data_IF_963189270573
#
_entry.id   IF_963189270573
#
_cell.length_a   1.000
_cell.length_b   1.000
_cell.length_c   1.000
_cell.angle_alpha   90.00
_cell.angle_beta   90.00
_cell.angle_gamma   90.00
#
_symmetry.space_group_name_H-M   'P 1'
#
loop_
_entity.id
_entity.type
_entity.pdbx_description
1 polymer ?
#
# COMPACT_ATOMS: atom_id res chain seq x y z
N UNK A 1 11.28 -15.20 -3.58
CA UNK A 1 10.21 -14.78 -2.64
C UNK A 1 11.57 -13.63 -1.90
N UNK A 2 12.73 -13.16 -1.96
CA UNK A 2 13.40 -12.47 -1.37
C UNK A 2 13.59 -11.55 -2.70
N UNK A 3 12.62 -11.70 -3.63
CA UNK A 3 13.18 -10.26 -4.34
C UNK A 3 12.03 -9.21 -4.28
N UNK A 4 10.68 -9.67 -3.61
CA UNK A 4 9.06 -9.11 -3.42
C UNK A 4 9.85 -7.79 -2.50
N UNK A 5 10.07 -8.19 -1.42
CA UNK A 5 10.66 -7.35 -0.69
C UNK A 5 11.85 -6.66 -0.44
N UNK A 6 12.85 -7.00 -1.35
CA UNK A 6 13.89 -6.07 -1.70
C UNK A 6 13.25 -5.30 -2.61
N UNK A 7 11.87 -5.25 -3.92
CA UNK A 7 11.74 -4.61 -4.65
C UNK A 7 10.76 -3.43 -4.05
N UNK A 8 10.04 -4.29 -2.75
CA UNK A 8 9.09 -3.07 -2.35
C UNK A 8 10.03 -2.12 -1.39
N UNK A 9 11.44 -2.65 -0.60
CA UNK A 9 12.17 -1.40 -0.02
C UNK A 9 12.95 -0.67 -1.18
N UNK A 10 13.28 -1.09 -2.32
CA UNK A 10 13.82 -0.22 -3.35
C UNK A 10 12.77 0.63 -3.39
N UNK A 11 11.59 0.58 -3.96
CA UNK A 11 10.06 1.42 -4.47
C UNK A 11 10.16 2.64 -2.79
N UNK A 12 10.07 2.51 -1.66
CA UNK A 12 9.79 2.97 -0.70
C UNK A 12 11.15 4.23 -0.70
N UNK A 13 12.35 4.12 -1.71
CA UNK A 13 13.53 4.63 -1.04
C UNK A 13 12.81 6.40 -1.96
N UNK A 14 11.35 6.02 -2.47
CA UNK A 14 10.87 7.58 -3.35
C UNK A 14 10.03 8.06 -2.28
N UNK A 15 10.42 9.68 -2.46
CA UNK A 15 9.93 11.02 -1.51
C UNK A 15 8.18 10.72 -1.15
N UNK A 16 7.39 10.32 -2.06
CA UNK A 16 6.05 10.33 -2.59
C UNK A 16 5.60 9.20 -2.77
N UNK A 17 4.21 9.00 -2.01
CA UNK A 17 3.33 7.55 -2.02
C UNK A 17 3.54 7.12 -3.28
N UNK A 18 2.52 8.11 -4.55
CA UNK A 18 2.80 7.71 -5.32
C UNK A 18 3.82 7.43 -6.63
N UNK A 19 4.70 7.67 -6.47
CA UNK A 19 6.21 7.63 -6.73
C UNK A 19 6.35 6.10 -6.39
N UNK A 20 6.43 5.68 -5.47
CA UNK A 20 6.82 4.48 -4.09
C UNK A 20 6.24 3.27 -5.00
N UNK A 21 4.79 3.49 -5.19
CA UNK A 21 3.78 2.89 -5.97
C UNK A 21 4.26 2.52 -7.25
N UNK A 22 4.11 3.55 -8.34
CA UNK A 22 4.81 3.47 -9.28
C UNK A 22 6.10 2.71 -9.94
N UNK A 23 7.16 3.13 -9.09
CA UNK A 23 8.62 2.28 -9.42
C UNK A 23 8.20 0.86 -8.73
N UNK A 24 7.38 0.44 -7.62
CA UNK A 24 7.07 -0.61 -7.22
C UNK A 24 6.85 -1.66 -8.41
N UNK A 25 6.40 -0.85 -9.09
CA UNK A 25 5.43 -1.34 -10.38
C UNK A 25 5.98 -1.59 -11.43
N UNK A 26 6.91 -0.47 -11.95
CA UNK A 26 7.97 -0.33 -12.57
C UNK A 26 9.46 -1.55 -13.21
N UNK A 27 9.10 -2.12 -11.98
CA UNK A 27 10.00 -3.11 -11.62
C UNK A 27 10.30 -4.47 -12.23
N UNK A 28 8.62 -4.63 -12.36
CA UNK A 28 7.97 -5.70 -13.26
C UNK A 28 7.88 -7.05 -12.74
N UNK A 29 7.63 -8.41 -13.52
CA UNK A 29 8.11 -9.79 -12.98
C UNK A 29 6.66 -9.86 -12.64
N UNK A 30 6.54 -9.49 -11.09
CA UNK A 30 5.68 -9.80 -9.95
C UNK A 30 4.95 -8.60 -9.57
N UNK A 31 4.33 -8.05 -10.67
CA UNK A 31 3.78 -6.54 -9.84
C UNK A 31 3.05 -6.17 -8.99
N UNK A 32 2.35 -7.49 -8.87
CA UNK A 32 0.76 -7.29 -8.44
C UNK A 32 1.07 -6.87 -7.05
N UNK A 33 1.71 -8.48 -6.77
CA UNK A 33 2.40 -9.18 -5.09
C UNK A 33 3.69 -7.58 -4.91
N UNK A 34 4.16 -7.26 -5.38
CA UNK A 34 5.42 -5.93 -4.84
C UNK A 34 4.98 -4.75 -4.63
N UNK A 35 3.87 -4.23 -5.60
CA UNK A 35 2.85 -3.20 -5.71
C UNK A 35 1.99 -3.53 -3.96
N UNK A 36 1.36 -4.50 -4.08
CA UNK A 36 0.60 -4.49 -2.93
C UNK A 36 1.62 -4.36 -1.31
N UNK A 37 2.60 -5.13 -1.45
CA UNK A 37 3.60 -5.16 -0.34
C UNK A 37 4.25 -3.34 -0.23
N UNK A 38 4.40 -2.55 -1.59
CA UNK A 38 4.87 -1.15 -1.54
C UNK A 38 3.89 -0.30 -0.47
N UNK A 39 2.69 -1.00 -0.92
CA UNK A 39 1.65 0.00 -0.82
C UNK A 39 0.53 0.03 0.51
N UNK A 40 1.65 -1.30 0.89
CA UNK A 40 0.60 -1.58 2.64
C UNK A 40 2.44 -0.59 3.47
N UNK A 41 3.29 -1.11 3.24
CA UNK A 41 4.53 -0.17 3.83
C UNK A 41 4.40 1.05 3.38
N UNK A 42 3.94 1.96 2.31
CA UNK A 42 3.90 3.23 1.80
C UNK A 42 2.83 4.10 2.74
N UNK A 43 1.50 2.95 3.04
CA UNK A 43 0.43 3.73 3.67
C UNK A 43 0.75 3.58 5.06
N UNK A 44 1.58 2.93 5.93
CA UNK A 44 1.71 3.14 7.15
C UNK A 44 2.75 4.38 7.38
N UNK A 45 3.72 4.48 6.18
CA UNK A 45 4.49 5.86 6.39
C UNK A 45 3.63 7.03 6.07
N UNK A 46 2.98 7.07 5.16
CA UNK A 46 2.38 8.22 4.62
C UNK A 46 1.05 8.45 5.30
N UNK A 47 0.35 7.69 5.95
CA UNK A 47 -1.14 7.48 6.14
C UNK A 47 -2.23 7.30 4.97
N UNK A 48 -3.25 7.17 5.23
CA UNK A 48 -4.81 7.59 3.95
C UNK A 48 -4.58 9.01 3.06
N UNK A 49 -4.00 9.47 3.58
CA UNK A 49 -4.10 10.85 2.86
C UNK A 49 -2.88 11.24 1.98
N UNK A 50 -2.01 10.36 2.37
CA UNK A 50 -0.80 10.07 1.06
C UNK A 50 -1.36 9.20 0.16
N UNK A 51 -2.52 8.65 -0.35
CA UNK A 51 -2.87 7.96 -0.76
C UNK A 51 -3.66 8.50 -2.17
N UNK A 52 -3.29 8.47 -3.57
CA UNK A 52 -4.12 9.63 -4.55
C UNK A 52 -5.57 9.57 -4.12
N UNK A 53 -6.44 10.58 -4.13
CA UNK A 53 -7.59 10.73 -4.32
C UNK A 53 -8.49 10.39 -5.32
N UNK A 54 -7.95 9.69 -6.66
CA UNK A 54 -8.13 9.25 -7.69
C UNK A 54 -8.15 7.69 -7.46
N UNK A 55 -7.50 7.27 -7.23
CA UNK A 55 -6.89 5.67 -6.92
C UNK A 55 -8.23 5.37 -5.73
N UNK A 56 -8.22 5.73 -4.32
CA UNK A 56 -8.66 5.79 -3.74
C UNK A 56 -10.46 5.43 -4.29
N UNK A 57 -10.80 6.88 -4.77
CA UNK A 57 -12.19 6.55 -5.59
C UNK A 57 -12.65 5.82 -6.60
N UNK A 58 -11.34 4.96 -7.52
CA UNK A 58 -11.43 3.48 -8.26
C UNK A 58 -11.81 2.73 -7.42
N UNK A 59 -11.14 2.35 -6.51
CA UNK A 59 -10.73 1.37 -5.45
C UNK A 59 -12.11 0.11 -5.71
N UNK A 60 -12.34 -0.59 -6.22
CA UNK A 60 -13.30 -1.59 -5.36
C UNK A 60 -13.46 -2.03 -4.66
N UNK A 61 -14.78 -2.46 -3.89
CA UNK A 61 -14.88 -2.81 -2.99
C UNK A 61 -14.51 -2.58 -1.58
N UNK A 62 -14.29 -1.12 -1.56
CA UNK A 62 -13.43 -0.33 -0.36
C UNK A 62 -14.67 -0.09 0.32
N UNK A 63 -16.32 -0.26 0.39
CA UNK A 63 -16.99 -0.76 1.33
C UNK A 63 -17.29 -1.89 2.46
N UNK A 64 -16.44 -2.47 1.44
CA UNK A 64 -16.37 -3.82 2.32
C UNK A 64 -15.07 -3.62 3.39
N UNK A 65 -13.81 -3.64 2.73
CA UNK A 65 -12.67 -3.12 3.37
C UNK A 65 -12.33 -2.14 4.35
N UNK A 66 -12.82 -0.81 4.36
CA UNK A 66 -13.18 -0.40 5.50
C UNK A 66 -13.60 -0.74 6.54
N UNK A 67 -14.51 -0.63 6.77
CA UNK A 67 -15.27 -1.81 8.24
C UNK A 67 -14.32 -2.50 8.98
N UNK A 68 -14.04 -3.79 7.82
CA UNK A 68 -12.66 -4.52 8.64
C UNK A 68 -11.78 -3.86 8.67
N UNK A 69 -11.21 -3.30 8.39
CA UNK A 69 -9.72 -2.20 9.05
C UNK A 69 -10.54 -1.51 9.91
N UNK A 70 -11.33 -0.82 10.07
CA UNK A 70 -11.69 0.06 11.62
C UNK A 70 -11.74 -1.37 12.85
N UNK A 71 -12.73 -2.30 12.70
CA UNK A 71 -13.00 -3.40 13.47
C UNK A 71 -11.45 -4.09 13.77
N UNK A 72 -10.13 -3.94 12.78
CA UNK A 72 -9.06 -4.83 13.61
C UNK A 72 -8.30 -3.81 14.10
N UNK A 73 -8.50 -2.32 13.86
CA UNK A 73 -7.77 -1.31 14.71
C UNK A 73 -8.00 -1.39 15.93
N UNK A 74 -9.81 -1.34 16.06
CA UNK A 74 -10.71 -1.44 17.28
C UNK A 74 -9.89 -2.88 18.40
N UNK A 75 -9.78 -3.54 17.51
CA UNK A 75 -9.51 -5.16 18.33
C UNK A 75 -7.92 -4.79 18.74
N UNK A 76 -7.19 -4.18 18.21
CA UNK A 76 -5.38 -4.35 18.41
C UNK A 76 -5.61 -3.36 20.00
N UNK A 77 -6.18 -2.24 19.58
CA UNK A 77 -6.06 -1.30 20.92
C UNK A 77 -7.01 -1.87 21.86
N UNK A 78 -7.63 -2.94 21.96
CA UNK A 78 -8.66 -3.08 23.09
C UNK A 78 -7.68 -4.30 23.61
N UNK A 79 -6.39 -4.72 22.73
CA UNK A 79 -5.52 -5.46 23.83
C UNK A 79 -4.07 -4.52 24.76
#
# INVERSE_FOLDING_TARGET
>A
MLDTTWSARKALEEGLFEDAVRTAILLGHDTDTTSAVANGLTGIKYGIDGIPARWLKQLRRVKIVEPLAVRFLASVRAR
#
